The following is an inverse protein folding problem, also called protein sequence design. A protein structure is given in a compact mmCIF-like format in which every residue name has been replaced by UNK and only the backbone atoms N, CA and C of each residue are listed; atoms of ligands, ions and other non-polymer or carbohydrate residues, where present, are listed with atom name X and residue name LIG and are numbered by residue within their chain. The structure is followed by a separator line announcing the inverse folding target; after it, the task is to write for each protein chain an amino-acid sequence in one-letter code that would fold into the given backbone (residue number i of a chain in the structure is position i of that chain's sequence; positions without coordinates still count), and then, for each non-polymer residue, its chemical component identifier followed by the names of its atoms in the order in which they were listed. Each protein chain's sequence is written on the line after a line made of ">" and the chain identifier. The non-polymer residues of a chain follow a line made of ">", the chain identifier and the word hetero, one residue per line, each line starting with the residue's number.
data_IF_216856930111
#
_entry.id   IF_216856930111
#
_cell.length_a   1.000
_cell.length_b   1.000
_cell.length_c   1.000
_cell.angle_alpha   90.00
_cell.angle_beta   90.00
_cell.angle_gamma   90.00
#
_symmetry.space_group_name_H-M   'P 1'
#
loop_
_entity.id
_entity.type
_entity.pdbx_description
1 polymer ?
#
# COMPACT_ATOMS: atom_id res chain seq x y z
N UNK A 1 98.76 -49.93 30.78
CA UNK A 1 98.86 -48.61 31.41
C UNK A 1 98.34 -47.57 30.66
N UNK A 2 97.27 -47.53 30.97
CA UNK A 2 96.30 -46.45 30.09
C UNK A 2 95.32 -45.64 31.00
N UNK A 3 95.86 -44.25 31.01
CA UNK A 3 95.20 -43.13 31.71
C UNK A 3 93.22 -42.77 31.30
N UNK A 4 92.78 -43.47 32.37
CA UNK A 4 91.39 -42.51 32.19
C UNK A 4 91.28 -41.44 32.46
N UNK A 5 90.64 -40.46 31.87
CA UNK A 5 90.22 -38.91 31.60
C UNK A 5 88.58 -38.98 31.73
N UNK A 6 88.49 -38.31 32.60
CA UNK A 6 86.87 -38.07 32.61
C UNK A 6 86.40 -37.14 31.58
N UNK A 7 85.18 -37.27 31.18
CA UNK A 7 84.51 -36.31 30.27
C UNK A 7 84.28 -34.86 30.99
N UNK A 8 84.45 -34.03 29.80
CA UNK A 8 84.04 -32.37 30.41
C UNK A 8 82.65 -32.30 30.47
N UNK A 9 82.71 -31.77 31.80
CA UNK A 9 81.08 -31.27 32.29
C UNK A 9 80.22 -29.97 32.04
N UNK A 10 81.32 -29.54 30.09
CA UNK A 10 80.99 -28.35 29.72
C UNK A 10 80.21 -28.16 29.16
N UNK A 11 79.45 -29.24 28.65
CA UNK A 11 78.47 -29.64 27.38
C UNK A 11 76.54 -29.62 27.87
N UNK A 12 76.49 -30.18 29.28
CA UNK A 12 75.45 -30.29 29.33
C UNK A 12 74.31 -28.90 29.28
N UNK A 13 75.18 -27.66 30.00
CA UNK A 13 74.21 -25.79 29.97
C UNK A 13 73.64 -25.63 29.05
N UNK A 14 74.10 -26.18 27.64
CA UNK A 14 72.87 -25.63 26.23
C UNK A 14 72.05 -25.85 25.95
N UNK A 15 71.04 -27.21 26.72
CA UNK A 15 69.99 -27.50 26.46
C UNK A 15 68.80 -27.21 27.50
N UNK A 16 68.56 -25.48 27.92
CA UNK A 16 67.46 -25.24 28.37
C UNK A 16 66.13 -25.59 27.23
N UNK A 17 65.76 -25.82 27.52
CA UNK A 17 64.38 -26.14 26.69
C UNK A 17 63.28 -24.95 27.13
N UNK A 18 63.61 -24.04 25.83
CA UNK A 18 62.62 -22.91 25.17
C UNK A 18 61.40 -23.54 25.57
N UNK A 19 60.71 -23.29 26.45
CA UNK A 19 59.55 -23.36 26.71
C UNK A 19 58.69 -22.52 26.27
N UNK A 20 57.50 -22.82 25.24
CA UNK A 20 56.80 -21.89 23.82
C UNK A 20 56.26 -20.58 25.07
N UNK A 21 56.52 -20.46 26.33
CA UNK A 21 56.08 -19.20 27.17
C UNK A 21 57.34 -18.07 27.07
N UNK A 22 58.70 -18.77 26.98
CA UNK A 22 59.91 -18.14 26.84
C UNK A 22 60.39 -17.67 25.85
N UNK A 23 59.87 -18.39 24.51
CA UNK A 23 59.84 -17.37 23.41
C UNK A 23 58.77 -16.21 22.93
N UNK A 24 57.47 -16.39 23.95
CA UNK A 24 56.75 -15.45 23.87
C UNK A 24 57.63 -14.15 24.29
N UNK A 25 57.86 -14.58 26.15
CA UNK A 25 58.36 -13.15 26.74
C UNK A 25 59.98 -12.83 25.79
N UNK A 26 60.47 -13.62 24.80
CA UNK A 26 61.55 -12.79 24.28
C UNK A 26 60.47 -12.01 22.98
N UNK A 27 59.66 -12.54 23.00
CA UNK A 27 59.27 -11.81 21.27
C UNK A 27 58.44 -10.24 21.91
N UNK A 28 57.93 -10.14 23.19
CA UNK A 28 57.45 -9.02 23.47
C UNK A 28 58.62 -8.36 24.58
N UNK A 29 59.65 -8.54 24.99
CA UNK A 29 60.77 -7.68 25.36
C UNK A 29 61.26 -7.61 24.23
N UNK A 30 61.28 -7.66 22.72
CA UNK A 30 62.48 -7.20 22.04
C UNK A 30 62.03 -5.93 21.56
N UNK A 31 63.14 -5.16 21.41
CA UNK A 31 63.42 -3.91 21.76
C UNK A 31 62.61 -3.05 20.28
N UNK A 32 62.71 -3.43 19.12
CA UNK A 32 61.59 -3.33 18.35
C UNK A 32 60.28 -3.67 18.01
N UNK A 33 59.71 -4.68 19.10
CA UNK A 33 58.48 -4.64 19.63
C UNK A 33 57.83 -3.67 20.29
N UNK A 34 58.74 -3.78 21.63
CA UNK A 34 58.37 -2.09 22.26
C UNK A 34 58.42 -1.24 21.99
N UNK A 35 59.32 -0.84 20.80
CA UNK A 35 59.16 0.37 20.03
C UNK A 35 57.99 0.67 19.38
N UNK A 36 57.60 -0.27 18.55
CA UNK A 36 56.41 -0.47 17.56
C UNK A 36 55.23 0.08 18.63
N UNK A 37 55.13 -0.73 19.81
CA UNK A 37 54.11 -0.63 20.81
C UNK A 37 54.13 0.63 21.10
N UNK A 38 55.01 1.19 21.25
CA UNK A 38 54.91 2.34 22.05
C UNK A 38 54.40 3.71 20.87
N UNK A 39 55.10 3.40 19.60
CA UNK A 39 54.74 4.20 18.37
C UNK A 39 53.11 3.98 18.02
N UNK A 40 52.40 2.59 18.19
CA UNK A 40 51.34 2.68 18.16
C UNK A 40 50.79 3.38 18.99
N UNK A 41 51.12 3.30 20.78
CA UNK A 41 50.42 3.97 21.98
C UNK A 41 50.65 5.40 21.89
N UNK A 42 51.53 5.78 21.04
CA UNK A 42 51.64 7.41 20.97
C UNK A 42 50.89 8.03 19.98
N UNK A 43 50.60 7.08 18.70
CA UNK A 43 50.00 7.22 17.97
C UNK A 43 48.49 7.20 18.46
N UNK A 44 47.79 6.45 19.27
CA UNK A 44 46.81 6.94 19.56
C UNK A 44 45.97 7.35 20.61
N UNK A 45 47.50 8.08 21.45
CA UNK A 45 47.45 9.49 22.48
C UNK A 45 47.51 10.85 21.60
N UNK A 46 48.34 10.97 20.52
CA UNK A 46 48.59 12.12 20.24
C UNK A 46 47.59 12.35 18.94
N UNK A 47 47.31 11.46 17.95
CA UNK A 47 46.35 11.50 17.23
C UNK A 47 45.41 12.29 17.23
N UNK A 48 44.65 11.91 18.50
CA UNK A 48 43.53 12.85 18.75
C UNK A 48 43.93 14.65 19.02
N UNK A 49 45.18 14.44 19.78
CA UNK A 49 45.64 16.09 19.71
C UNK A 49 45.95 16.78 18.78
N UNK A 50 46.46 15.82 18.07
CA UNK A 50 46.56 16.52 16.53
C UNK A 50 45.61 17.52 15.91
N UNK A 51 44.21 16.98 16.17
CA UNK A 51 43.09 17.57 15.88
C UNK A 51 42.92 16.68 14.43
N UNK A 52 43.00 15.56 14.47
CA UNK A 52 42.60 14.19 13.39
C UNK A 52 40.91 14.31 13.97
N UNK A 53 40.38 14.76 14.17
CA UNK A 53 39.00 14.02 14.91
C UNK A 53 38.59 13.47 13.43
N UNK A 54 38.14 11.96 14.07
CA UNK A 54 37.25 11.44 12.97
C UNK A 54 36.40 11.98 11.99
N UNK A 55 36.27 11.99 10.98
CA UNK A 55 35.01 12.57 10.16
C UNK A 55 33.58 12.40 11.11
N UNK A 56 33.35 13.05 11.57
CA UNK A 56 31.62 12.96 12.02
C UNK A 56 30.90 13.37 11.10
N UNK A 57 30.94 11.94 10.14
CA UNK A 57 29.82 11.35 8.76
C UNK A 57 28.65 11.63 9.15
N UNK A 58 28.25 11.72 10.13
CA UNK A 58 26.80 11.61 10.35
C UNK A 58 26.69 13.70 10.50
N UNK A 59 27.33 14.08 10.36
CA UNK A 59 26.86 15.72 10.70
C UNK A 59 27.02 16.12 9.26
N UNK A 60 28.05 15.50 7.89
CA UNK A 60 28.00 16.24 7.20
C UNK A 60 26.47 16.55 6.05
N UNK A 61 26.29 17.42 5.39
CA UNK A 61 25.44 17.29 4.48
C UNK A 61 25.05 16.79 3.31
N UNK A 62 26.13 16.12 2.73
CA UNK A 62 26.21 14.95 2.08
C UNK A 62 25.37 13.55 2.76
N UNK A 63 25.22 13.35 3.88
CA UNK A 63 24.76 12.40 4.12
C UNK A 63 22.86 12.27 4.55
N UNK A 64 22.43 13.70 4.94
CA UNK A 64 21.17 14.30 4.59
C UNK A 64 20.54 15.18 4.88
N UNK A 65 19.38 14.43 4.59
CA UNK A 65 17.93 14.71 3.86
C UNK A 65 17.32 15.63 4.80
N UNK A 66 16.16 16.32 4.19
CA UNK A 66 15.36 17.02 4.89
C UNK A 66 14.19 15.67 4.13
N UNK A 67 13.28 15.69 5.56
CA UNK A 67 11.98 14.65 5.00
C UNK A 67 11.43 15.56 3.97
N UNK A 68 11.22 16.49 3.65
CA UNK A 68 10.43 17.25 2.50
C UNK A 68 11.25 17.05 1.09
N UNK A 69 12.44 16.42 1.25
CA UNK A 69 12.84 15.70 0.01
C UNK A 69 12.96 14.80 -0.56
N UNK A 70 12.28 13.91 -0.08
CA UNK A 70 11.74 12.44 -0.39
C UNK A 70 11.19 12.77 -1.75
N UNK A 71 11.96 11.77 -2.72
CA UNK A 71 11.67 11.57 -3.97
C UNK A 71 10.35 10.24 -3.54
N UNK A 72 8.86 10.88 -4.39
CA UNK A 72 8.36 9.70 -4.36
C UNK A 72 7.92 9.72 -5.81
N UNK A 73 7.33 8.21 -6.13
CA UNK A 73 6.70 7.29 -7.44
C UNK A 73 5.54 9.05 -7.90
N UNK A 74 5.41 9.71 -9.33
CA UNK A 74 4.76 10.68 -9.60
C UNK A 74 3.20 10.21 -9.00
N UNK A 75 3.05 10.87 -8.00
CA UNK A 75 1.31 10.69 -7.76
C UNK A 75 0.31 10.96 -8.86
N UNK A 76 -0.62 10.28 -8.96
CA UNK A 76 -1.95 10.86 -9.67
C UNK A 76 -2.49 11.73 -8.93
N UNK A 77 -3.51 12.96 -9.93
CA UNK A 77 -3.81 13.79 -9.69
C UNK A 77 -5.17 13.80 -8.64
N UNK A 78 -5.54 12.20 -8.01
CA UNK A 78 -6.36 12.36 -6.55
C UNK A 78 -5.67 12.29 -5.65
N UNK A 79 -4.11 12.23 -5.46
CA UNK A 79 -3.36 12.22 -4.29
C UNK A 79 -3.25 13.59 -3.92
N UNK A 80 -3.38 14.15 -3.02
CA UNK A 80 -2.63 15.22 -2.41
C UNK A 80 -1.21 15.52 -2.45
N UNK A 81 -1.05 16.69 -2.46
CA UNK A 81 0.79 17.05 -2.93
C UNK A 81 1.49 16.99 -1.85
N UNK A 82 0.63 17.15 -0.80
CA UNK A 82 1.59 17.12 0.54
C UNK A 82 1.53 15.74 1.34
N UNK A 83 1.70 14.64 0.42
CA UNK A 83 1.43 13.26 1.09
C UNK A 83 2.49 12.73 1.66
N UNK A 84 3.83 13.34 1.46
CA UNK A 84 5.28 13.44 1.42
C UNK A 84 5.35 13.45 3.30
N UNK A 85 4.90 14.96 3.60
CA UNK A 85 4.49 15.91 4.94
C UNK A 85 3.18 15.15 5.82
N UNK A 86 1.92 14.51 5.30
CA UNK A 86 1.10 13.95 5.81
C UNK A 86 2.08 12.46 6.43
N UNK A 87 2.76 12.04 5.52
CA UNK A 87 3.13 10.59 6.32
C UNK A 87 4.02 10.70 7.21
N UNK A 88 4.98 11.98 7.29
CA UNK A 88 5.94 12.85 7.99
C UNK A 88 5.63 12.83 9.51
N UNK A 89 4.18 13.42 9.76
CA UNK A 89 3.29 13.85 10.94
C UNK A 89 2.97 13.12 11.15
N UNK A 90 2.32 11.73 10.19
CA UNK A 90 1.54 10.66 11.21
C UNK A 90 2.68 9.96 11.88
N UNK A 91 3.59 9.79 11.06
CA UNK A 91 4.77 8.40 11.77
C UNK A 91 5.81 9.63 12.63
N UNK A 92 5.70 10.72 12.86
CA UNK A 92 6.75 11.43 13.74
C UNK A 92 7.95 11.48 13.09
N UNK A 93 8.25 11.11 11.94
CA UNK A 93 9.85 11.71 11.37
C UNK A 93 10.15 12.77 11.61
N UNK A 94 11.68 12.87 11.99
CA UNK A 94 12.31 13.88 12.12
C UNK A 94 12.19 14.81 10.78
N UNK A 95 12.77 16.09 10.75
CA UNK A 95 12.61 16.91 10.01
C UNK A 95 14.27 16.37 9.01
N UNK A 96 14.94 15.86 9.53
CA UNK A 96 16.23 15.56 8.95
C UNK A 96 16.89 13.62 9.00
N UNK A 97 16.83 13.80 8.02
CA UNK A 97 17.09 11.75 7.75
C UNK A 97 18.77 11.87 8.11
N UNK A 98 19.10 10.86 8.30
CA UNK A 98 20.55 10.47 7.95
C UNK A 98 20.03 9.16 6.87
N UNK A 99 21.28 8.98 6.06
CA UNK A 99 21.15 7.86 5.09
C UNK A 99 22.10 7.12 5.50
N UNK A 100 22.67 6.83 6.45
CA UNK A 100 23.78 6.29 7.39
C UNK A 100 22.77 5.35 8.10
N UNK A 101 21.87 5.42 8.70
CA UNK A 101 20.56 4.87 9.15
C UNK A 101 20.38 3.26 8.49
N UNK A 102 20.76 2.74 9.19
CA UNK A 102 20.37 1.03 8.78
C UNK A 102 19.00 0.52 8.65
N UNK A 103 18.16 1.21 9.44
CA UNK A 103 16.90 0.98 9.78
C UNK A 103 15.91 1.61 8.87
N UNK A 104 16.84 2.79 8.24
CA UNK A 104 16.11 4.32 8.04
C UNK A 104 15.12 3.56 6.52
N UNK A 105 15.41 3.03 5.52
CA UNK A 105 14.89 2.07 4.35
C UNK A 105 13.01 1.69 4.96
N UNK A 106 13.66 0.78 6.10
CA UNK A 106 12.80 -0.03 6.93
C UNK A 106 11.36 0.87 7.19
N UNK A 107 12.06 1.55 8.43
CA UNK A 107 10.88 2.70 9.15
C UNK A 107 10.42 3.38 8.17
N UNK A 108 11.03 4.15 6.40
CA UNK A 108 10.26 4.53 6.07
C UNK A 108 9.03 4.16 4.91
N UNK A 109 9.56 2.29 4.35
CA UNK A 109 8.47 1.55 3.97
C UNK A 109 7.57 1.83 5.10
N UNK A 110 7.41 1.55 5.95
CA UNK A 110 6.12 1.78 7.45
C UNK A 110 5.88 2.57 7.29
N UNK A 111 6.35 3.36 7.35
CA UNK A 111 5.38 4.78 7.63
C UNK A 111 4.68 5.34 6.25
N UNK A 112 5.21 5.13 5.11
CA UNK A 112 4.29 5.16 3.97
C UNK A 112 3.26 4.28 3.97
N UNK A 113 3.83 2.95 4.06
CA UNK A 113 2.26 1.62 3.93
C UNK A 113 1.37 1.92 5.06
N UNK A 114 1.24 2.65 5.98
CA UNK A 114 0.33 2.76 6.59
C UNK A 114 -0.65 4.38 6.12
N UNK A 115 0.11 4.77 5.26
CA UNK A 115 -0.99 5.89 4.87
C UNK A 115 -2.05 5.55 3.70
N UNK A 116 -3.20 5.78 4.07
CA UNK A 116 -4.34 5.26 3.45
C UNK A 116 -4.27 5.28 1.89
N UNK A 117 -3.76 6.37 1.44
CA UNK A 117 -3.34 6.68 0.13
C UNK A 117 -2.79 5.47 -0.72
N UNK A 118 -1.48 4.81 0.20
CA UNK A 118 -0.76 4.11 -0.50
C UNK A 118 -1.33 2.50 -0.01
N UNK A 119 -0.95 1.79 -1.29
CA UNK A 119 -1.45 0.59 -1.33
C UNK A 119 -0.25 -0.03 -1.20
N UNK A 120 0.87 -0.28 -1.60
CA UNK A 120 2.09 -0.99 -1.12
C UNK A 120 3.22 0.01 -1.57
N UNK A 121 4.33 -0.27 -0.73
CA UNK A 121 5.89 0.19 -0.84
C UNK A 121 6.51 -0.68 -1.44
N UNK A 122 6.92 -0.32 -2.82
CA UNK A 122 7.30 -1.33 -3.39
C UNK A 122 8.86 -1.28 -3.42
N UNK A 123 9.58 -0.30 -3.07
CA UNK A 123 11.12 -0.24 -2.72
C UNK A 123 11.16 0.94 -2.24
N UNK A 124 12.55 0.80 -1.32
CA UNK A 124 12.98 2.48 -0.88
C UNK A 124 14.67 1.96 -1.00
N UNK A 125 15.10 2.85 -1.55
CA UNK A 125 16.14 3.35 -2.28
C UNK A 125 16.99 4.52 -1.88
N UNK A 126 18.27 4.37 -0.79
CA UNK A 126 18.89 4.67 -0.32
C UNK A 126 19.89 5.54 -0.93
N UNK A 127 20.75 6.61 -1.08
CA UNK A 127 22.10 6.60 -1.62
C UNK A 127 23.10 7.94 -1.31
N UNK A 128 24.10 8.00 -1.60
CA UNK A 128 25.46 8.96 -1.63
C UNK A 128 25.51 9.55 -2.43
N UNK A 129 25.78 11.11 -3.10
CA UNK A 129 25.31 11.84 -1.53
C UNK A 129 23.29 11.96 -1.34
N UNK A 130 23.28 12.07 0.05
CA UNK A 130 22.13 11.85 0.46
C UNK A 130 20.73 12.11 -0.45
N UNK A 131 20.32 11.18 -0.94
CA UNK A 131 19.18 11.09 -1.84
C UNK A 131 18.41 9.57 -1.48
N UNK A 132 16.87 9.57 -1.39
CA UNK A 132 16.07 9.23 -0.81
C UNK A 132 14.87 8.79 -2.25
N UNK A 133 14.79 7.72 -2.45
CA UNK A 133 13.71 6.83 -3.34
C UNK A 133 12.83 6.53 -3.27
N UNK A 134 11.60 6.36 -2.98
CA UNK A 134 10.45 5.43 -2.67
C UNK A 134 9.32 5.98 -4.06
N UNK A 135 9.43 3.89 -3.92
CA UNK A 135 8.33 3.59 -5.30
C UNK A 135 7.75 2.93 -4.25
N UNK A 136 6.46 3.83 -4.91
CA UNK A 136 5.17 3.53 -4.18
C UNK A 136 4.00 2.77 -5.28
N UNK A 137 2.92 1.89 -4.87
CA UNK A 137 1.62 1.93 -5.27
C UNK A 137 0.55 2.86 -4.86
N UNK A 138 0.06 3.28 -5.59
CA UNK A 138 -1.13 4.53 -4.80
C UNK A 138 -2.41 3.22 -4.70
N UNK A 139 -3.32 3.92 -4.05
CA UNK A 139 -4.83 3.39 -4.29
C UNK A 139 -5.57 4.20 -5.10
N UNK A 140 -6.41 3.99 -5.57
CA UNK A 140 -7.06 4.24 -7.18
C UNK A 140 -9.12 4.24 -6.40
N UNK A 141 -9.63 5.57 -6.10
CA UNK A 141 -10.84 5.75 -5.54
C UNK A 141 -11.63 5.40 -7.07
N UNK A 142 -12.81 4.26 -6.64
CA UNK A 142 -13.16 3.63 -7.55
C UNK A 142 -15.18 4.03 -7.30
N UNK A 143 -15.61 4.45 -6.16
CA UNK A 143 -16.82 4.74 -5.71
C UNK A 143 -17.48 5.98 -4.28
N UNK A 144 -17.99 6.11 -4.24
CA UNK A 144 -18.44 7.08 -2.93
C UNK A 144 -19.72 6.11 -2.64
N UNK A 145 -18.75 5.34 -1.34
CA UNK A 145 -20.43 4.55 -0.80
C UNK A 145 -21.39 6.59 -0.27
N UNK A 146 -22.40 5.87 0.22
CA UNK A 146 -23.42 6.64 0.66
C UNK A 146 -24.41 5.88 1.73
N UNK A 147 -23.72 6.56 2.99
CA UNK A 147 -24.48 6.25 3.90
C UNK A 147 -25.62 6.95 4.28
N UNK A 148 -26.74 6.48 4.73
CA UNK A 148 -28.37 7.44 5.33
C UNK A 148 -28.49 6.85 6.53
N UNK A 149 -28.38 7.32 7.54
CA UNK A 149 -28.86 7.64 8.73
C UNK A 149 -30.29 8.58 9.34
N UNK A 150 -30.82 8.17 9.59
CA UNK A 150 -31.73 9.15 9.60
C UNK A 150 -32.28 10.15 8.24
N UNK A 151 -31.88 11.40 8.95
CA UNK A 151 -31.86 12.66 7.65
C UNK A 151 -30.32 13.46 7.79
N UNK A 152 -29.05 12.31 7.98
CA UNK A 152 -28.03 12.78 7.44
C UNK A 152 -27.11 11.32 6.55
N UNK A 153 -26.88 12.29 5.50
CA UNK A 153 -26.29 11.19 4.59
C UNK A 153 -24.56 11.50 5.33
N UNK A 154 -23.90 10.63 5.27
CA UNK A 154 -22.41 10.46 5.18
C UNK A 154 -21.86 9.57 4.27
N UNK A 155 -20.41 10.51 3.53
CA UNK A 155 -19.99 9.91 2.48
C UNK A 155 -18.40 9.40 2.39
N UNK A 156 -18.05 7.94 1.76
CA UNK A 156 -17.49 7.43 1.89
C UNK A 156 -16.50 6.96 1.01
N UNK A 157 -15.16 7.81 0.64
CA UNK A 157 -14.64 7.04 -0.84
C UNK A 157 -13.97 5.67 -0.11
N UNK A 158 -13.98 4.86 -1.22
CA UNK A 158 -13.52 3.50 -1.44
C UNK A 158 -12.56 3.02 -2.51
N UNK A 159 -11.48 2.35 -2.72
CA UNK A 159 -10.80 1.38 -3.06
C UNK A 159 -11.55 0.03 -3.73
N UNK A 160 -11.09 -0.44 -5.03
CA UNK A 160 -11.92 -1.62 -5.23
C UNK A 160 -11.63 -2.91 -3.89
N UNK A 161 -11.23 -2.85 -3.29
CA UNK A 161 -10.91 -3.78 -2.08
C UNK A 161 -11.93 -3.41 -0.65
N UNK A 162 -12.93 -2.16 -1.49
CA UNK A 162 -13.09 -1.49 -0.91
C UNK A 162 -12.78 -1.24 0.95
N UNK A 163 -11.55 -0.55 0.54
CA UNK A 163 -10.96 0.19 1.65
C UNK A 163 -11.28 1.36 1.80
N UNK A 164 -11.20 1.81 2.73
CA UNK A 164 -11.76 3.57 2.85
C UNK A 164 -10.49 4.55 3.01
N UNK A 165 -11.14 5.30 1.85
CA UNK A 165 -9.91 6.46 1.65
C UNK A 165 -10.31 7.74 2.36
N UNK A 166 -9.58 8.75 2.41
CA UNK A 166 -9.64 10.08 3.21
C UNK A 166 -10.89 10.72 2.41
N UNK A 167 -11.94 10.65 2.86
CA UNK A 167 -13.17 11.33 1.80
C UNK A 167 -12.94 13.09 2.04
N UNK A 168 -12.51 13.86 2.88
CA UNK A 168 -12.33 15.10 3.50
C UNK A 168 -10.78 15.35 2.13
N UNK A 169 -10.01 14.65 0.81
CA UNK A 169 -9.04 15.26 0.44
C UNK A 169 -9.85 15.28 -1.15
N UNK A 170 -11.13 15.15 -1.06
CA UNK A 170 -12.19 15.40 -2.74
C UNK A 170 -13.03 16.47 -2.17
N UNK A 171 -13.10 17.23 -3.24
CA UNK A 171 -14.01 18.17 -3.77
C UNK A 171 -15.15 17.39 -3.74
N UNK A 172 -16.30 18.43 -3.75
CA UNK A 172 -17.49 18.03 -4.13
C UNK A 172 -17.68 17.83 -5.93
N UNK A 173 -16.91 18.52 -6.49
CA UNK A 173 -17.33 18.35 -8.07
C UNK A 173 -16.42 17.11 -8.46
N UNK A 174 -15.41 16.58 -7.33
CA UNK A 174 -14.54 15.40 -7.65
C UNK A 174 -15.55 14.18 -7.41
N UNK A 175 -16.19 14.20 -5.79
CA UNK A 175 -17.04 13.37 -5.47
C UNK A 175 -18.27 12.87 -6.47
N UNK A 176 -18.92 14.11 -6.93
CA UNK A 176 -19.94 13.95 -8.40
C UNK A 176 -19.53 12.60 -9.14
N UNK A 177 -18.08 13.00 -9.38
CA UNK A 177 -17.29 11.99 -10.30
C UNK A 177 -17.32 10.88 -10.74
N UNK A 178 -17.65 10.08 -9.60
CA UNK A 178 -16.88 8.90 -9.09
C UNK A 178 -18.91 8.28 -9.07
N UNK A 179 -19.19 6.84 -9.55
CA UNK A 179 -19.94 5.94 -8.60
C UNK A 179 -20.22 6.12 -7.45
N UNK A 180 -21.80 6.24 -7.47
CA UNK A 180 -22.36 6.38 -5.90
C UNK A 180 -22.75 4.72 -5.79
N UNK A 181 -22.61 4.44 -5.00
CA UNK A 181 -23.01 3.07 -3.88
C UNK A 181 -23.45 3.32 -2.63
N UNK A 182 -25.29 3.07 -3.20
CA UNK A 182 -26.56 3.47 -2.40
C UNK A 182 -27.31 2.36 -1.45
N UNK A 183 -28.25 2.28 -0.62
CA UNK A 183 -29.06 1.55 0.19
C UNK A 183 -28.01 0.40 0.95
N UNK A 184 -26.86 1.90 1.59
CA UNK A 184 -25.97 0.89 2.91
C UNK A 184 -26.55 1.70 3.78
N UNK A 185 -26.96 0.55 4.85
CA UNK A 185 -27.19 1.00 6.32
C UNK A 185 -26.27 1.36 7.20
N UNK A 186 -25.22 0.59 7.45
CA UNK A 186 -24.21 0.75 8.49
C UNK A 186 -23.11 1.37 8.12
N UNK A 187 -22.75 2.06 8.56
CA UNK A 187 -21.18 2.83 8.86
C UNK A 187 -19.85 1.91 8.70
N UNK A 188 -18.79 2.51 8.78
CA UNK A 188 -17.51 1.44 8.86
C UNK A 188 -17.29 1.69 10.17
N UNK A 189 -17.17 0.81 10.67
CA UNK A 189 -16.61 0.45 11.90
C UNK A 189 -14.92 0.99 11.85
N UNK A 190 -14.53 1.12 10.57
CA UNK A 190 -12.72 0.91 10.61
C UNK A 190 -12.76 2.64 10.05
N UNK A 191 -11.13 2.98 9.96
CA UNK A 191 -10.90 4.43 9.86
C UNK A 191 -10.19 4.34 8.02
N UNK A 192 -9.58 5.28 8.04
CA UNK A 192 -9.44 5.42 6.25
C UNK A 192 -8.29 4.86 6.68
N UNK A 193 -7.54 3.74 5.62
CA UNK A 193 -7.03 3.14 5.20
C UNK A 193 -7.35 1.33 5.41
N UNK A 194 -7.83 1.46 6.65
CA UNK A 194 -8.62 0.10 6.36
C UNK A 194 -9.80 -0.45 5.57
N UNK A 195 -9.62 -1.80 5.53
CA UNK A 195 -11.12 -2.18 4.64
C UNK A 195 -12.41 -2.73 5.73
N UNK A 196 -13.25 -2.11 4.76
CA UNK A 196 -15.06 -1.80 5.82
C UNK A 196 -15.22 -3.32 5.07
N UNK A 197 -15.52 -4.30 6.23
CA UNK A 197 -15.67 -5.25 5.99
C UNK A 197 -17.26 -5.48 6.01
N UNK A 198 -18.04 -5.40 4.82
CA UNK A 198 -19.08 -5.68 4.61
C UNK A 198 -19.52 -5.91 3.04
N UNK A 199 -19.61 -7.46 2.70
CA UNK A 199 -19.26 -7.87 1.65
C UNK A 199 -20.57 -7.37 0.29
N UNK A 200 -21.42 -6.55 0.49
CA UNK A 200 -22.27 -5.63 -0.39
C UNK A 200 -21.45 -4.68 -0.78
N UNK A 201 -20.47 -3.58 -0.20
CA UNK A 201 -19.93 -3.11 -0.25
C UNK A 201 -18.44 -3.29 -1.09
N UNK A 202 -17.92 -4.46 -0.90
CA UNK A 202 -17.37 -4.97 -1.33
C UNK A 202 -17.37 -5.56 -2.93
N UNK A 203 -18.44 -5.92 -3.08
CA UNK A 203 -18.99 -6.36 -4.24
C UNK A 203 -19.24 -5.18 -5.46
N UNK A 204 -20.05 -4.00 -4.65
CA UNK A 204 -20.25 -2.87 -5.59
C UNK A 204 -19.10 -2.25 -5.72
N UNK A 205 -18.08 -1.88 -5.03
CA UNK A 205 -16.63 -1.67 -5.36
C UNK A 205 -15.99 -2.07 -6.41
N UNK A 206 -15.97 -3.38 -6.49
CA UNK A 206 -15.62 -4.43 -7.31
C UNK A 206 -16.60 -4.20 -8.83
N UNK A 207 -17.69 -3.80 -8.88
CA UNK A 207 -18.56 -3.54 -9.69
C UNK A 207 -18.43 -2.23 -10.34
N UNK A 208 -18.09 -1.40 -9.79
CA UNK A 208 -17.44 0.11 -9.88
C UNK A 208 -15.97 0.16 -10.64
N UNK A 209 -15.06 -0.81 -10.12
CA UNK A 209 -14.36 -0.53 -10.84
C UNK A 209 -13.87 -0.97 -12.17
N UNK A 210 -14.66 -2.31 -12.35
CA UNK A 210 -15.06 -2.89 -13.67
C UNK A 210 -15.61 -1.67 -14.28
N UNK A 211 -16.81 -1.29 -14.46
CA UNK A 211 -17.27 -0.51 -15.20
C UNK A 211 -16.80 1.14 -15.22
N UNK A 212 -15.86 1.29 -14.38
CA UNK A 212 -15.14 2.82 -14.61
C UNK A 212 -15.08 3.67 -16.18
N UNK A 213 -14.28 2.52 -16.91
CA UNK A 213 -14.08 2.99 -18.26
C UNK A 213 -14.95 3.58 -18.80
N UNK A 214 -16.32 2.55 -18.73
CA UNK A 214 -17.57 2.60 -19.63
C UNK A 214 -18.77 3.81 -18.97
N UNK A 215 -18.51 4.29 -17.15
CA UNK A 215 -19.58 4.73 -16.62
C UNK A 215 -20.35 5.77 -16.86
N UNK A 216 -19.66 7.08 -17.41
CA UNK A 216 -20.19 7.80 -18.28
C UNK A 216 -20.74 7.55 -19.45
N UNK A 217 -20.50 6.81 -20.31
CA UNK A 217 -20.95 6.46 -21.63
C UNK A 217 -22.04 5.82 -21.20
N UNK A 218 -22.56 4.93 -20.19
CA UNK A 218 -23.67 4.25 -20.02
C UNK A 218 -24.59 4.47 -19.28
N UNK A 219 -24.09 6.26 -19.12
CA UNK A 219 -25.22 7.19 -18.27
C UNK A 219 -25.71 6.36 -16.92
N UNK A 220 -24.69 5.92 -16.44
CA UNK A 220 -24.63 5.42 -15.14
C UNK A 220 -24.97 6.41 -13.72
N UNK A 221 -25.43 5.90 -13.09
CA UNK A 221 -25.31 7.07 -11.55
C UNK A 221 -25.09 6.41 -10.08
N UNK A 222 -25.44 5.29 -10.08
CA UNK A 222 -25.43 4.75 -8.91
C UNK A 222 -25.30 2.99 -8.78
N UNK A 223 -24.76 2.91 -7.84
CA UNK A 223 -24.94 0.89 -7.51
C UNK A 223 -25.41 0.78 -6.49
N UNK A 224 -26.87 0.32 -6.40
CA UNK A 224 -27.83 0.08 -5.72
C UNK A 224 -27.20 -1.72 -4.59
N UNK A 225 -27.31 -1.69 -3.65
CA UNK A 225 -26.87 -2.90 -3.18
C UNK A 225 -28.12 -3.09 -2.32
N UNK A 226 -28.92 -4.45 -2.27
CA UNK A 226 -29.37 -4.80 -1.57
C UNK A 226 -30.15 -4.63 0.12
N UNK A 227 -30.55 -4.40 0.46
CA UNK A 227 -31.31 -4.22 1.48
C UNK A 227 -31.12 -5.66 2.51
N UNK A 228 -31.35 -5.42 3.66
CA UNK A 228 -30.84 -6.62 4.45
C UNK A 228 -32.12 -7.93 4.35
N UNK A 229 -33.93 -7.08 4.08
CA UNK A 229 -34.47 -7.68 3.96
C UNK A 229 -34.77 -8.51 2.32
N UNK A 230 -34.19 -7.76 1.87
CA UNK A 230 -34.33 -8.13 0.11
C UNK A 230 -32.71 -9.56 -0.02
N UNK A 231 -31.67 -9.71 0.96
CA UNK A 231 -30.67 -10.39 0.74
C UNK A 231 -31.55 -12.29 1.09
N UNK A 232 -32.18 -12.49 0.45
CA UNK A 232 -32.40 -14.32 0.36
C UNK A 232 -30.67 -14.49 1.49
N UNK A 233 -31.04 -15.87 2.79
CA UNK A 233 -30.14 -16.23 3.56
C UNK A 233 -28.94 -16.77 3.06
N UNK A 234 -28.39 -16.53 1.79
CA UNK A 234 -26.72 -17.45 1.37
C UNK A 234 -25.90 -15.88 0.71
N UNK A 235 -25.33 -15.55 1.76
CA UNK A 235 -24.19 -14.65 1.91
C UNK A 235 -23.67 -14.02 0.59
N UNK A 236 -23.37 -15.01 -0.51
CA UNK A 236 -23.03 -15.22 -1.78
C UNK A 236 -23.34 -14.98 -2.95
N UNK A 237 -24.67 -14.70 -2.37
CA UNK A 237 -25.51 -14.02 -3.91
C UNK A 237 -26.24 -12.45 -3.53
N UNK A 238 -25.28 -11.40 -3.66
CA UNK A 238 -25.84 -10.09 -3.70
C UNK A 238 -25.95 -9.73 -4.91
N UNK A 239 -27.43 -9.84 -5.39
CA UNK A 239 -27.83 -9.38 -6.62
C UNK A 239 -27.18 -7.68 -5.94
N UNK A 240 -26.70 -6.62 -7.66
CA UNK A 240 -26.49 -5.87 -7.64
C UNK A 240 -26.89 -5.29 -8.98
N UNK A 241 -27.90 -4.07 -8.13
CA UNK A 241 -28.35 -3.01 -9.35
C UNK A 241 -27.22 -1.61 -10.15
N UNK A 242 -27.82 -1.36 -11.00
CA UNK A 242 -26.78 -0.37 -11.15
C UNK A 242 -28.43 0.77 -12.02
N UNK A 243 -28.26 2.39 -11.43
CA UNK A 243 -29.58 3.08 -11.05
C UNK A 243 -28.73 4.01 -12.49
N UNK A 244 -29.36 4.14 -13.82
CA UNK A 244 -29.17 5.84 -14.61
C UNK A 244 -29.65 6.83 -14.01
N UNK A 245 -29.17 7.70 -14.53
CA UNK A 245 -29.56 9.16 -14.57
C UNK A 245 -30.94 9.83 -14.64
N UNK A 246 -32.09 8.55 -15.62
CA UNK A 246 -32.93 9.00 -15.78
C UNK A 246 -34.35 8.14 -14.80
N UNK A 247 -33.16 7.25 -14.19
CA UNK A 247 -33.85 6.58 -13.19
C UNK A 247 -34.34 5.26 -13.51
N UNK A 248 -33.88 4.76 -14.63
CA UNK A 248 -33.73 3.57 -14.95
C UNK A 248 -32.77 1.97 -14.37
N UNK A 249 -33.29 0.92 -14.13
CA UNK A 249 -32.58 0.45 -13.20
C UNK A 249 -32.28 -1.02 -14.05
N UNK A 250 -30.92 -1.64 -13.96
CA UNK A 250 -30.13 -2.26 -14.60
C UNK A 250 -29.67 -3.85 -13.65
N UNK A 251 -29.84 -4.80 -13.74
CA UNK A 251 -30.10 -5.81 -12.53
C UNK A 251 -28.53 -6.13 -13.18
N UNK A 252 -27.92 -6.27 -12.88
CA UNK A 252 -26.64 -6.76 -13.18
C UNK A 252 -26.59 -8.54 -12.64
N UNK A 253 -26.86 -8.56 -11.25
CA UNK A 253 -26.90 -10.01 -10.65
C UNK A 253 -25.65 -9.88 -9.94
N UNK A 254 -24.94 -11.11 -9.89
CA UNK A 254 -23.63 -11.18 -8.81
C UNK A 254 -22.37 -10.66 -9.23
N UNK A 255 -21.62 -9.79 -8.12
CA UNK A 255 -20.25 -9.01 -8.21
C UNK A 255 -19.61 -10.27 -9.09
N UNK A 256 -18.34 -8.80 -10.00
CA UNK A 256 -17.55 -9.39 -10.68
C UNK A 256 -16.53 -10.33 -10.20
N UNK A 257 -16.44 -11.70 -11.03
CA UNK A 257 -15.39 -12.64 -10.71
C UNK A 257 -16.09 -13.84 -9.53
N UNK A 258 -17.68 -13.76 -9.38
CA UNK A 258 -18.32 -14.76 -9.21
C UNK A 258 -18.66 -15.88 -10.03
N UNK A 259 -18.12 -17.00 -10.36
CA UNK A 259 -18.43 -17.91 -11.70
C UNK A 259 -19.73 -18.69 -10.92
N UNK A 260 -20.70 -18.64 -11.55
CA UNK A 260 -21.98 -19.24 -11.27
C UNK A 260 -22.78 -19.61 -12.70
N UNK A 261 -22.87 -20.94 -12.74
CA UNK A 261 -23.32 -21.67 -13.97
C UNK A 261 -24.63 -21.04 -13.97
N UNK A 262 -24.98 -20.49 -15.34
CA UNK A 262 -26.19 -20.17 -15.52
C UNK A 262 -26.16 -18.48 -16.01
N UNK A 263 -25.12 -17.77 -14.93
CA UNK A 263 -24.85 -16.09 -15.47
C UNK A 263 -23.84 -15.68 -16.02
N UNK A 264 -24.13 -14.84 -17.01
CA UNK A 264 -23.31 -14.11 -18.45
C UNK A 264 -22.01 -13.85 -17.42
N UNK A 265 -20.55 -13.78 -17.90
CA UNK A 265 -19.35 -13.19 -17.25
C UNK A 265 -19.57 -12.10 -17.69
N UNK A 266 -18.84 -11.21 -16.74
CA UNK A 266 -18.75 -9.48 -16.63
C UNK A 266 -18.51 -9.13 -17.49
N UNK A 267 -17.67 -9.17 -18.97
CA UNK A 267 -17.33 -9.08 -19.86
C UNK A 267 -18.21 -9.35 -21.46
N UNK A 268 -18.82 -10.03 -21.12
CA UNK A 268 -20.46 -10.35 -22.20
C UNK A 268 -21.72 -9.32 -21.77
N UNK A 269 -21.60 -9.16 -20.09
CA UNK A 269 -22.40 -8.19 -19.61
C UNK A 269 -22.28 -6.75 -20.18
N UNK A 270 -21.07 -6.95 -20.17
CA UNK A 270 -20.76 -5.09 -20.42
C UNK A 270 -20.68 -5.32 -22.58
N UNK A 271 -20.41 -6.30 -23.11
CA UNK A 271 -20.96 -6.45 -24.89
C UNK A 271 -21.80 -5.96 -24.91
N UNK A 272 -22.88 -6.59 -23.86
CA UNK A 272 -24.31 -6.66 -24.10
C UNK A 272 -25.32 -5.36 -23.90
N UNK A 273 -24.23 -4.50 -23.12
CA UNK A 273 -24.66 -3.34 -22.82
C UNK A 273 -24.19 -2.35 -23.82
N UNK A 274 -22.79 -2.39 -24.44
CA UNK A 274 -22.76 -1.96 -25.55
C UNK A 274 -23.37 -1.96 -26.94
N UNK A 275 -23.85 -3.18 -27.00
CA UNK A 275 -24.66 -3.28 -27.98
C UNK A 275 -26.22 -3.02 -28.21
N UNK A 276 -26.62 -2.92 -27.12
CA UNK A 276 -28.26 -2.55 -26.74
C UNK A 276 -28.26 -0.65 -26.56
N UNK A 277 -27.37 0.02 -26.13
CA UNK A 277 -26.89 1.35 -26.44
C UNK A 277 -26.98 2.18 -27.52
N UNK A 278 -26.05 0.86 -28.43
CA UNK A 278 -25.87 1.47 -29.94
C UNK A 278 -27.12 0.83 -31.23
N UNK A 279 -27.81 0.25 -30.41
CA UNK A 279 -29.15 -0.22 -31.27
C UNK A 279 -30.71 0.14 -30.95
N UNK A 280 -30.46 0.77 -29.68
CA UNK A 280 -31.47 0.77 -28.89
C UNK A 280 -31.75 2.39 -27.85
N UNK A 281 -30.62 3.03 -28.20
CA UNK A 281 -30.44 4.17 -27.65
C UNK A 281 -30.05 4.25 -25.98
N UNK A 282 -30.05 5.19 -25.17
CA UNK A 282 -29.85 5.59 -23.84
C UNK A 282 -31.86 4.43 -22.70
N UNK A 283 -30.84 4.03 -22.16
CA UNK A 283 -31.66 3.03 -21.57
C UNK A 283 -32.93 3.52 -20.41
N UNK A 284 -33.03 4.94 -20.65
CA UNK A 284 -33.99 5.81 -19.99
C UNK A 284 -35.27 6.66 -20.89
N UNK A 285 -34.56 5.96 -22.36
CA UNK A 285 -35.53 6.38 -23.52
C UNK A 285 -36.64 5.01 -24.14
N UNK A 286 -37.77 5.81 -24.75
CA UNK A 286 -37.92 6.50 -25.18
C UNK A 286 -38.83 7.40 -24.16
N UNK A 287 -39.14 6.52 -22.74
CA UNK A 287 -40.27 7.07 -21.73
C UNK A 287 -39.69 6.04 -20.39
N UNK A 288 -38.49 5.84 -20.14
CA UNK A 288 -38.37 5.49 -18.92
C UNK A 288 -39.07 6.19 -17.43
N UNK A 289 -38.56 5.70 -16.46
CA UNK A 289 -37.48 4.94 -16.21
C UNK A 289 -37.98 3.03 -16.30
N UNK A 290 -37.35 2.32 -16.86
CA UNK A 290 -37.21 0.71 -16.84
C UNK A 290 -36.27 0.23 -16.26
N UNK A 291 -36.98 -1.28 -16.01
CA UNK A 291 -36.04 -1.99 -15.34
C UNK A 291 -35.63 -3.01 -16.32
N UNK A 292 -34.13 -3.61 -16.28
CA UNK A 292 -33.34 -4.48 -16.76
C UNK A 292 -32.65 -5.49 -16.72
N UNK A 293 -32.65 -6.50 -17.08
CA UNK A 293 -32.21 -7.89 -16.68
C UNK A 293 -31.52 -8.19 -17.60
N UNK A 294 -30.30 -8.26 -17.32
CA UNK A 294 -29.36 -8.50 -18.54
C UNK A 294 -28.07 -10.10 -18.12
N UNK A 295 -28.80 -10.23 -16.42
CA UNK A 295 -27.89 -11.56 -16.50
C UNK A 295 -28.55 -12.64 -17.49
N UNK A 296 -29.53 -12.82 -18.02
CA UNK A 296 -29.59 -14.03 -18.67
C UNK A 296 -29.49 -14.12 -19.73
N UNK A 297 -29.09 -15.71 -20.15
CA UNK A 297 -28.50 -15.69 -21.74
C UNK A 297 -28.91 -15.31 -22.51
N UNK A 298 -30.61 -15.51 -22.76
CA UNK A 298 -31.20 -15.15 -24.52
C UNK A 298 -30.95 -13.53 -24.90
N UNK A 299 -31.39 -12.82 -24.38
CA UNK A 299 -31.96 -11.29 -24.30
C UNK A 299 -31.50 -10.32 -22.61
N UNK A 300 -32.11 -9.10 -22.70
CA UNK A 300 -32.47 -8.05 -21.93
C UNK A 300 -33.51 -8.17 -21.77
N UNK A 301 -34.39 -8.16 -20.69
CA UNK A 301 -35.82 -7.92 -20.58
C UNK A 301 -35.81 -6.53 -20.09
N UNK A 302 -36.55 -5.97 -20.67
CA UNK A 302 -37.05 -4.81 -20.38
C UNK A 302 -38.82 -4.35 -19.60
N UNK A 303 -38.84 -3.97 -18.72
CA UNK A 303 -40.54 -4.00 -17.97
C UNK A 303 -40.30 -2.33 -17.32
N UNK A 304 -41.36 -1.72 -17.68
CA UNK A 304 -41.50 -0.27 -16.77
C UNK A 304 -41.55 -0.30 -15.25
N UNK A 305 -41.07 0.22 -15.14
CA UNK A 305 -41.13 0.00 -13.42
C UNK A 305 -42.41 0.36 -12.76
N UNK A 306 -42.93 1.75 -13.14
CA UNK A 306 -44.60 1.99 -12.97
C UNK A 306 -45.33 0.65 -12.79
N UNK A 307 -45.27 -0.44 -13.99
CA UNK A 307 -46.27 -1.59 -13.56
C UNK A 307 -45.61 -2.60 -12.47
N UNK A 308 -43.97 -2.23 -12.56
CA UNK A 308 -44.09 -3.42 -10.92
C UNK A 308 -44.35 -2.82 -9.97
N UNK A 309 -44.92 -1.45 -9.59
CA UNK A 309 -45.25 -0.71 -8.48
C UNK A 309 -47.33 -1.43 -8.24
N UNK A 310 -47.71 -1.73 -9.59
CA UNK A 310 -48.89 -2.18 -9.57
C UNK A 310 -49.46 -4.27 -9.09
N UNK A 311 -48.16 -4.23 -9.16
CA UNK A 311 -48.37 -6.28 -9.35
C UNK A 311 -48.08 -6.58 -8.00
N UNK A 312 -49.37 -7.36 -7.96
CA UNK A 312 -50.09 -7.83 -6.24
C UNK A 312 -49.28 -8.34 -5.82
N UNK A 313 -48.75 -8.18 -4.53
CA UNK A 313 -48.05 -8.85 -3.59
C UNK A 313 -48.47 -10.38 -3.62
N UNK A 314 -47.47 -11.55 -4.09
CA UNK A 314 -48.46 -12.94 -4.25
C UNK A 314 -47.29 -13.31 -2.50
#
# INVERSE_FOLDING_TARGET
>A
MSADQPPDDFELAARRSATPLGRLLDCLFHPNFLLAVSCVVAAFVFLPKLGLRWPELPRNAEYRLRTSNIEITAPPHWIPHDLVEQVARRSELPDELSVLDRSLARRLAESFERHPWVKKCRKVSVSVPARIQVELEYREPVAIVNVVHATKTAMFAIDAEATLLPTADFSPAEIANYPAIVNVSERPAQTDGLIWKNPSVLAAARLAALLKPHWKEFGFQAIRVPSAVERDASDDDVPLQIVTRGGSRVIWGRPPGANHPGELLAEKKIERIKFYLKHHGPFDAPHGPYEYDITRWKDISRRRIADLSEAPSR
#
